data_IF_769644645908
#
_entry.id   IF_769644645908
#
_cell.length_a   1.000
_cell.length_b   1.000
_cell.length_c   1.000
_cell.angle_alpha   90.00
_cell.angle_beta   90.00
_cell.angle_gamma   90.00
#
_symmetry.space_group_name_H-M   'P 1'
#
loop_
_entity.id
_entity.type
_entity.pdbx_description
1 polymer ?
#
# COMPACT_ATOMS: atom_id res chain seq x y z
N UNK A 1 -21.84 1.40 -0.80
CA UNK A 1 -21.22 2.07 -1.96
C UNK A 1 -19.67 2.35 -0.83
N UNK A 2 -19.37 1.60 -0.01
CA UNK A 2 -18.53 1.03 1.00
C UNK A 2 -17.33 0.42 -0.18
N UNK A 3 -17.90 -0.99 -0.43
CA UNK A 3 -17.23 -2.02 -1.09
C UNK A 3 -15.76 -1.39 -2.31
N UNK A 4 -16.59 -0.45 -3.10
CA UNK A 4 -16.05 -0.09 -4.40
C UNK A 4 -14.62 0.52 -4.06
N UNK A 5 -14.93 1.65 -3.19
CA UNK A 5 -14.01 2.58 -2.26
C UNK A 5 -12.81 1.76 -1.67
N UNK A 6 -13.08 0.58 -0.89
CA UNK A 6 -12.61 -0.42 -0.17
C UNK A 6 -11.81 -1.53 -0.79
N UNK A 7 -12.10 -1.79 -2.05
CA UNK A 7 -11.28 -2.46 -2.92
C UNK A 7 -9.71 -1.83 -3.06
N UNK A 8 -8.77 -3.14 -2.92
CA UNK A 8 -7.52 -2.54 -2.83
C UNK A 8 -6.57 -2.10 -4.15
N UNK A 9 -7.28 -2.40 -4.94
CA UNK A 9 -7.07 -1.87 -6.76
C UNK A 9 -7.28 -0.41 -6.82
N UNK A 10 -8.95 -0.08 -6.25
CA UNK A 10 -9.20 1.04 -6.08
C UNK A 10 -8.31 2.42 -5.57
N UNK A 11 -8.28 1.82 -4.26
CA UNK A 11 -7.57 2.56 -3.46
C UNK A 11 -5.89 2.45 -3.57
N UNK A 12 -5.09 1.83 -4.45
CA UNK A 12 -4.10 1.89 -4.72
C UNK A 12 -4.18 2.77 -5.98
N UNK A 13 -4.91 2.71 -6.98
CA UNK A 13 -5.04 3.69 -8.24
C UNK A 13 -5.06 5.46 -7.05
N UNK A 14 -6.25 5.60 -6.55
CA UNK A 14 -6.93 6.91 -5.54
C UNK A 14 -5.83 7.32 -4.99
N UNK A 15 -4.48 6.43 -4.53
CA UNK A 15 -3.35 6.75 -3.88
C UNK A 15 -2.63 7.20 -4.62
N UNK A 16 -1.72 6.49 -5.63
CA UNK A 16 -0.96 6.89 -7.17
C UNK A 16 -1.33 8.09 -7.53
N UNK A 17 -3.02 8.05 -8.01
CA UNK A 17 -3.33 9.22 -9.49
C UNK A 17 -3.42 10.25 -8.42
N UNK A 18 -4.02 10.60 -7.21
CA UNK A 18 -4.46 11.93 -6.18
C UNK A 18 -3.52 13.01 -6.51
N UNK A 19 -2.53 12.71 -6.08
CA UNK A 19 -0.80 13.58 -5.99
C UNK A 19 -0.38 14.04 -7.34
N UNK A 20 -0.45 13.05 -8.48
CA UNK A 20 -0.35 13.66 -9.87
C UNK A 20 -1.40 14.50 -10.23
N UNK A 21 -2.74 14.42 -10.28
CA UNK A 21 -3.94 15.23 -10.33
C UNK A 21 -3.96 16.12 -9.64
N UNK A 22 -3.44 16.44 -8.54
CA UNK A 22 -3.58 17.63 -8.15
C UNK A 22 -2.23 19.05 -8.15
N UNK A 23 -1.34 17.91 -8.02
CA UNK A 23 0.09 18.81 -8.21
C UNK A 23 0.42 19.18 -9.99
N UNK A 24 -0.12 18.49 -10.92
CA UNK A 24 0.43 18.10 -11.93
C UNK A 24 -0.73 19.14 -13.25
N UNK A 25 -1.82 19.39 -12.70
CA UNK A 25 -2.92 20.16 -13.10
C UNK A 25 -3.85 21.55 -12.78
N UNK A 26 -4.12 22.06 -12.97
CA UNK A 26 -4.54 23.38 -12.69
C UNK A 26 -5.01 23.33 -11.31
N UNK A 27 -5.56 22.22 -10.63
CA UNK A 27 -6.29 21.92 -9.55
C UNK A 27 -5.98 22.73 -8.49
N UNK A 28 -4.48 22.06 -8.26
CA UNK A 28 -3.38 22.73 -6.89
C UNK A 28 -3.25 24.86 -6.78
N UNK A 29 -3.18 24.98 -8.23
CA UNK A 29 -3.14 26.53 -8.42
C UNK A 29 -4.44 27.37 -7.84
N UNK A 30 -5.84 26.29 -8.07
CA UNK A 30 -6.88 26.69 -7.52
C UNK A 30 -7.11 26.48 -5.79
N UNK A 31 -6.75 25.75 -5.68
CA UNK A 31 -6.92 25.57 -4.11
C UNK A 31 -5.75 25.92 -3.36
N UNK A 32 -4.51 26.05 -3.72
CA UNK A 32 -3.58 26.73 -2.63
C UNK A 32 -3.96 28.40 -2.28
N UNK A 33 -4.56 28.60 -2.92
CA UNK A 33 -5.07 30.42 -2.87
C UNK A 33 -6.20 30.62 -1.73
N UNK A 34 -7.07 29.68 -1.59
CA UNK A 34 -8.03 29.59 -0.14
C UNK A 34 -7.61 28.57 0.54
N UNK A 35 -7.64 28.98 1.95
CA UNK A 35 -7.61 28.22 3.20
C UNK A 35 -8.18 27.10 3.14
N UNK A 36 -9.67 27.41 2.72
CA UNK A 36 -10.41 26.09 2.66
C UNK A 36 -9.72 24.87 1.94
N UNK A 37 -9.72 25.14 0.22
CA UNK A 37 -9.01 24.38 -0.98
C UNK A 37 -7.52 23.90 0.29
N UNK A 38 -6.90 24.39 0.21
CA UNK A 38 -5.79 23.54 1.28
C UNK A 38 -5.80 22.44 2.42
N UNK A 39 -7.03 23.09 3.27
CA UNK A 39 -7.31 21.71 4.07
C UNK A 39 -8.21 21.01 3.51
N UNK A 40 -8.81 21.26 2.19
CA UNK A 40 -9.54 20.03 1.39
C UNK A 40 -9.02 19.32 1.05
N UNK A 41 -7.35 19.64 0.64
CA UNK A 41 -6.34 18.91 0.21
C UNK A 41 -5.59 17.95 1.30
N UNK A 42 -5.50 18.63 2.18
CA UNK A 42 -4.90 17.77 3.54
C UNK A 42 -5.72 16.47 3.88
N UNK A 43 -7.50 16.79 3.94
CA UNK A 43 -8.45 15.96 4.35
C UNK A 43 -8.71 14.90 3.06
N UNK A 44 -8.34 15.23 2.12
CA UNK A 44 -8.26 14.38 0.67
C UNK A 44 -7.39 13.30 0.53
N UNK A 45 -5.99 14.07 0.91
CA UNK A 45 -4.78 13.47 0.77
C UNK A 45 -4.62 12.02 2.45
N UNK A 46 -5.56 12.43 3.29
CA UNK A 46 -5.17 11.65 4.56
C UNK A 46 -6.52 10.78 4.51
N UNK A 47 -7.63 10.96 3.88
CA UNK A 47 -8.06 9.93 3.76
C UNK A 47 -7.87 9.34 2.46
N UNK A 48 -7.30 9.13 1.41
CA UNK A 48 -6.95 8.20 0.13
C UNK A 48 -6.24 7.87 0.86
N UNK A 49 -4.88 8.18 1.45
CA UNK A 49 -3.89 7.31 2.43
C UNK A 49 -4.44 6.07 3.59
N UNK A 50 -5.37 6.53 4.13
CA UNK A 50 -6.39 5.83 5.02
C UNK A 50 -6.79 4.85 4.28
N UNK A 51 -7.50 4.77 2.92
CA UNK A 51 -8.05 4.49 2.67
C UNK A 51 -6.87 3.54 2.26
N UNK A 52 -6.31 3.43 1.36
CA UNK A 52 -5.11 2.46 1.15
C UNK A 52 -4.45 1.45 2.39
N UNK A 53 -4.22 2.32 3.08
CA UNK A 53 -3.44 1.32 4.25
C UNK A 53 -4.52 0.73 4.97
N UNK A 54 -6.14 1.11 4.81
CA UNK A 54 -6.87 0.26 5.14
C UNK A 54 -7.18 -1.09 4.71
N UNK A 55 -6.83 -1.21 3.46
CA UNK A 55 -7.27 -1.97 2.46
C UNK A 55 -6.52 -2.97 2.68
N UNK A 56 -4.87 -2.41 3.13
CA UNK A 56 -3.49 -3.26 3.39
C UNK A 56 -3.49 -3.69 4.62
N UNK A 57 -3.87 -2.89 5.85
CA UNK A 57 -3.36 -3.38 7.27
C UNK A 57 -4.67 -3.78 8.25
N UNK A 58 -5.78 -3.54 7.15
CA UNK A 58 -7.38 -3.67 7.87
C UNK A 58 -7.71 -4.94 9.00
N UNK A 59 -8.17 -5.23 9.47
CA UNK A 59 -8.67 -6.40 10.06
C UNK A 59 -9.05 -7.39 9.73
N UNK A 60 -10.65 -6.39 8.91
CA UNK A 60 -11.59 -7.14 8.66
C UNK A 60 -11.72 -8.55 8.18
N UNK A 61 -12.61 -9.48 8.77
CA UNK A 61 -12.48 -10.24 8.18
C UNK A 61 -13.37 -10.34 7.04
N UNK A 62 -13.31 -9.66 5.50
CA UNK A 62 -13.97 -9.46 4.41
C UNK A 62 -13.31 -10.32 3.40
N UNK A 63 -14.16 -11.66 2.64
CA UNK A 63 -14.38 -12.17 1.78
C UNK A 63 -13.06 -11.98 0.41
N UNK A 64 -12.46 -10.69 0.56
CA UNK A 64 -11.47 -10.29 -0.63
C UNK A 64 -10.31 -9.76 -0.09
N UNK A 65 -10.01 -10.04 1.34
CA UNK A 65 -8.43 -10.29 2.19
C UNK A 65 -7.22 -10.37 0.80
N UNK A 66 -6.61 -9.85 0.83
CA UNK A 66 -5.13 -10.07 -0.32
C UNK A 66 -4.64 -11.37 0.80
N UNK A 67 -3.49 -12.07 0.28
CA UNK A 67 -3.03 -12.74 1.06
C UNK A 67 -1.44 -11.73 1.40
N UNK A 68 -0.71 -12.28 2.30
CA UNK A 68 0.79 -11.46 2.70
C UNK A 68 1.07 -10.60 1.67
N UNK A 69 1.60 -12.46 0.60
CA UNK A 69 2.25 -11.77 -0.54
C UNK A 69 1.81 -10.57 -1.72
N UNK A 70 0.44 -10.55 -1.61
CA UNK A 70 -0.19 -9.73 -2.53
C UNK A 70 -0.73 -8.41 -1.96
N UNK A 71 -0.50 -8.19 -0.58
CA UNK A 71 -0.40 -7.06 0.11
C UNK A 71 1.07 -6.24 -0.26
N UNK A 72 2.02 -6.98 0.06
CA UNK A 72 3.68 -6.62 0.52
C UNK A 72 3.79 -6.18 -1.05
N UNK A 73 3.57 -7.31 -2.35
CA UNK A 73 3.29 -6.85 -3.67
C UNK A 73 2.43 -5.44 -3.74
N UNK A 74 2.06 -4.96 -3.54
CA UNK A 74 0.79 -3.69 -3.73
C UNK A 74 1.50 -2.16 -2.72
N UNK A 75 2.18 -2.69 -1.79
CA UNK A 75 2.99 -1.92 -1.35
C UNK A 75 4.49 -1.49 -1.92
N UNK A 76 5.04 -2.65 -2.71
CA UNK A 76 6.29 -2.35 -3.64
C UNK A 76 5.70 -1.65 -4.84
N UNK A 77 4.63 -2.13 -5.30
CA UNK A 77 4.01 -1.07 -6.38
C UNK A 77 3.65 0.02 -6.69
N UNK A 78 3.59 0.67 -5.37
CA UNK A 78 3.47 2.17 -5.05
C UNK A 78 4.25 3.16 -4.96
N UNK A 79 5.82 2.56 -4.50
CA UNK A 79 7.09 2.81 -4.13
C UNK A 79 7.11 3.51 -5.57
N UNK A 80 7.84 2.93 -6.68
CA UNK A 80 8.17 3.70 -7.97
C UNK A 80 7.18 5.21 -8.13
N UNK A 81 5.67 4.84 -8.17
CA UNK A 81 5.16 6.07 -8.57
C UNK A 81 5.31 7.13 -7.65
N UNK A 82 5.55 7.10 -6.45
CA UNK A 82 6.36 7.99 -5.34
C UNK A 82 7.47 8.50 -5.37
N UNK A 83 8.20 7.87 -6.08
CA UNK A 83 9.91 8.08 -6.50
C UNK A 83 9.71 8.92 -7.61
N UNK A 84 8.96 8.59 -8.27
CA UNK A 84 8.64 9.50 -9.68
C UNK A 84 7.88 10.68 -9.99
N UNK A 85 6.95 10.78 -8.65
CA UNK A 85 6.41 12.10 -8.75
C UNK A 85 7.48 12.88 -7.82
N UNK A 86 8.18 12.81 -6.45
CA UNK A 86 9.21 13.62 -6.01
C UNK A 86 10.07 13.57 -7.09
N UNK A 87 10.37 12.90 -7.71
CA UNK A 87 11.58 12.82 -8.83
C UNK A 87 11.09 13.91 -10.21
N UNK A 88 10.13 13.97 -10.61
CA UNK A 88 9.33 15.39 -11.47
C UNK A 88 9.38 16.40 -10.66
N UNK A 89 8.84 16.69 -9.67
CA UNK A 89 8.89 18.06 -8.99
C UNK A 89 10.28 18.26 -8.62
N UNK A 90 11.30 17.82 -8.91
CA UNK A 90 12.90 17.96 -8.17
C UNK A 90 13.52 18.60 -9.76
N UNK A 91 13.27 18.18 -10.69
CA UNK A 91 13.34 18.28 -12.12
C UNK A 91 12.62 19.16 -13.07
N UNK A 92 11.50 19.45 -12.72
CA UNK A 92 10.71 20.46 -13.49
C UNK A 92 11.12 21.79 -12.97
N UNK A 93 10.89 22.20 -14.42
CA UNK A 93 11.29 24.03 -14.41
C UNK A 93 10.92 25.31 -14.32
N UNK A 94 9.43 24.78 -14.09
CA UNK A 94 8.26 25.50 -14.11
C UNK A 94 7.42 25.04 -12.27
N UNK A 95 7.51 26.19 -11.78
CA UNK A 95 7.29 26.59 -10.11
C UNK A 95 5.09 25.78 -10.09
N UNK A 96 5.09 24.74 -9.33
CA UNK A 96 3.51 24.22 -9.08
C UNK A 96 3.05 25.62 -7.98
N UNK A 97 2.20 26.09 -8.00
CA UNK A 97 1.94 27.06 -7.34
C UNK A 97 2.61 28.57 -7.35
N UNK A 98 3.00 28.71 -8.81
CA UNK A 98 3.94 29.59 -8.62
C UNK A 98 3.49 30.97 -8.04
N UNK A 99 2.08 31.37 -8.48
CA UNK A 99 1.36 32.89 -8.41
C UNK A 99 1.15 32.84 -6.97
N UNK A 100 1.10 31.71 -6.47
CA UNK A 100 0.28 31.71 -4.39
C UNK A 100 2.07 32.00 -3.87
N UNK A 101 2.69 31.53 -3.53
CA UNK A 101 4.01 31.15 -3.45
C UNK A 101 4.89 32.72 -3.75
N UNK A 102 4.75 33.55 -4.64
CA UNK A 102 5.09 34.48 -5.23
C UNK A 102 4.40 35.78 -4.25
N UNK A 103 2.98 35.36 -3.92
CA UNK A 103 1.80 36.60 -3.88
C UNK A 103 2.42 36.70 -2.07
N UNK A 104 2.74 35.70 -1.46
CA UNK A 104 3.41 35.55 -0.02
C UNK A 104 4.59 36.09 0.26
N UNK A 105 5.47 36.58 -0.81
CA UNK A 105 6.29 37.03 -0.36
C UNK A 105 7.36 37.31 1.15
N UNK A 106 7.50 35.60 0.75
CA UNK A 106 8.58 35.34 1.51
C UNK A 106 9.82 35.66 2.12
N UNK A 107 10.63 36.69 2.60
CA UNK A 107 11.74 37.19 2.49
C UNK A 107 13.03 36.65 2.75
N UNK A 108 12.78 35.16 3.55
CA UNK A 108 14.38 34.05 3.77
C UNK A 108 13.90 33.09 2.58
N UNK A 109 13.18 33.08 1.33
CA UNK A 109 13.12 32.20 0.50
C UNK A 109 13.51 32.60 -0.73
N UNK A 110 15.33 32.27 -1.15
CA UNK A 110 15.69 32.86 -2.46
C UNK A 110 15.17 32.29 -3.20
N UNK A 111 14.67 31.45 -3.41
CA UNK A 111 14.42 30.94 -4.53
C UNK A 111 13.10 29.70 -4.39
N UNK A 112 11.68 30.26 -5.09
CA UNK A 112 10.80 29.04 -4.95
C UNK A 112 10.76 27.98 -5.52
N UNK A 113 11.73 27.54 -7.32
CA UNK A 113 11.96 27.03 -7.72
C UNK A 113 12.71 25.80 -7.08
N UNK A 114 14.47 26.47 -6.37
CA UNK A 114 14.72 25.58 -5.70
C UNK A 114 14.24 24.97 -4.68
N UNK A 115 13.40 25.37 -3.63
CA UNK A 115 12.28 24.82 -2.93
C UNK A 115 11.77 24.12 -2.94
N UNK A 116 10.86 23.82 -4.47
CA UNK A 116 10.65 22.83 -4.90
C UNK A 116 11.25 21.83 -5.09
N UNK A 117 12.40 22.02 -5.86
CA UNK A 117 12.92 20.81 -5.91
C UNK A 117 13.90 19.80 -4.48
N UNK A 118 13.72 20.81 -3.89
CA UNK A 118 14.31 20.17 -2.18
C UNK A 118 12.88 19.41 -1.52
N UNK A 119 12.09 19.95 -1.98
CA UNK A 119 10.70 19.10 -2.04
C UNK A 119 10.03 18.11 -2.10
N UNK A 120 10.41 18.31 -3.71
CA UNK A 120 10.72 16.94 -4.70
C UNK A 120 11.61 15.66 -4.50
N UNK A 121 13.10 16.63 -3.65
CA UNK A 121 13.84 15.34 -3.15
C UNK A 121 13.42 14.62 -1.76
N UNK A 122 12.78 15.72 -0.57
CA UNK A 122 11.94 15.12 0.39
C UNK A 122 10.90 14.13 0.18
N UNK A 123 9.68 14.47 -0.58
CA UNK A 123 8.94 13.56 -1.08
C UNK A 123 8.95 12.14 -1.77
N UNK A 124 10.27 12.19 -2.46
CA UNK A 124 10.65 11.06 -2.94
C UNK A 124 10.91 10.26 -1.73
N UNK A 125 11.89 10.91 -0.75
CA UNK A 125 13.04 10.20 0.00
C UNK A 125 12.23 9.43 1.29
N UNK A 126 11.09 10.74 1.97
CA UNK A 126 10.85 10.51 3.12
C UNK A 126 9.48 9.42 3.01
N UNK A 127 8.52 9.54 2.00
CA UNK A 127 7.35 8.96 1.65
C UNK A 127 7.43 7.63 1.87
N UNK A 128 8.14 6.87 1.46
CA UNK A 128 8.92 5.10 1.77
C UNK A 128 9.01 5.04 3.19
N UNK A 129 9.20 6.22 4.30
CA UNK A 129 9.50 5.04 5.46
C UNK A 129 8.42 4.66 6.21
N UNK A 130 7.24 5.41 6.08
CA UNK A 130 5.74 4.44 5.84
C UNK A 130 5.73 3.20 5.44
N UNK A 131 5.47 3.11 4.28
CA UNK A 131 5.78 1.75 3.54
C UNK A 131 6.54 0.94 3.77
N UNK A 132 7.98 0.84 4.47
CA UNK A 132 8.55 0.17 4.43
C UNK A 132 8.28 -0.33 6.36
N UNK A 133 8.03 0.43 6.95
CA UNK A 133 7.50 0.61 8.10
C UNK A 133 6.25 -0.60 8.32
N UNK A 134 5.62 -0.41 7.16
CA UNK A 134 4.30 -1.66 6.98
C UNK A 134 4.72 -3.09 6.29
N UNK A 135 5.44 -2.66 5.79
CA UNK A 135 5.93 -3.56 4.64
C UNK A 135 6.52 -4.98 5.78
N UNK A 136 7.26 -4.53 7.03
CA UNK A 136 7.86 -4.83 7.89
C UNK A 136 7.03 -5.42 8.99
N UNK A 137 6.02 -4.98 8.98
CA UNK A 137 4.97 -5.23 10.10
C UNK A 137 4.30 -6.43 9.88
N UNK A 138 4.60 -6.46 8.00
CA UNK A 138 3.33 -7.64 6.95
C UNK A 138 4.36 -8.57 7.09
N UNK A 139 5.63 -8.51 7.12
CA UNK A 139 6.47 -10.01 6.71
C UNK A 139 6.64 -10.42 8.01
N UNK A 140 6.64 -9.93 9.48
CA UNK A 140 6.91 -10.59 10.73
C UNK A 140 5.80 -10.85 11.02
N UNK A 141 4.51 -10.32 10.62
CA UNK A 141 3.28 -11.10 10.65
C UNK A 141 3.02 -12.41 10.09
N UNK A 142 3.37 -12.58 8.73
CA UNK A 142 3.51 -13.20 7.76
C UNK A 142 4.15 -14.51 8.27
N UNK A 143 5.42 -14.41 8.65
CA UNK A 143 6.29 -15.24 9.37
C UNK A 143 5.71 -16.08 10.53
N UNK A 144 5.14 -15.11 11.73
CA UNK A 144 4.25 -15.73 12.83
C UNK A 144 3.19 -16.79 12.38
N UNK A 145 2.47 -16.12 11.40
CA UNK A 145 1.67 -16.75 10.96
C UNK A 145 2.03 -18.59 10.07
N UNK A 146 2.98 -18.20 9.43
CA UNK A 146 3.02 -19.56 8.99
C UNK A 146 3.90 -20.61 9.98
N UNK A 147 4.85 -20.05 10.94
CA UNK A 147 5.18 -20.95 11.78
C UNK A 147 3.74 -21.50 12.90
N UNK A 148 2.92 -20.74 13.13
CA UNK A 148 2.05 -21.34 13.69
C UNK A 148 0.92 -22.54 12.98
N UNK A 149 0.84 -22.33 11.71
CA UNK A 149 0.40 -23.35 10.44
C UNK A 149 1.25 -24.90 10.30
N UNK A 150 2.34 -24.15 10.53
CA UNK A 150 3.77 -25.67 10.53
C UNK A 150 3.19 -26.08 11.78
N UNK A 151 3.51 -25.61 12.83
CA UNK A 151 3.28 -25.99 13.93
C UNK A 151 1.85 -26.92 14.19
N UNK A 152 0.98 -27.15 13.40
CA UNK A 152 -0.42 -26.98 13.73
C UNK A 152 -0.52 -28.48 13.00
N UNK A 153 0.30 -28.40 11.21
CA UNK A 153 0.75 -29.37 10.60
C UNK A 153 1.20 -30.57 11.08
N UNK A 154 2.25 -30.27 11.47
CA UNK A 154 3.49 -30.64 12.46
C UNK A 154 2.47 -32.09 13.80
N UNK A 155 2.26 -31.16 14.57
CA UNK A 155 1.23 -31.76 15.62
C UNK A 155 0.20 -32.82 14.96
N UNK A 156 -0.47 -32.34 14.20
CA UNK A 156 -1.42 -33.46 13.38
C UNK A 156 -0.60 -34.46 12.37
N UNK A 157 0.48 -34.65 12.09
CA UNK A 157 1.16 -35.50 11.43
C UNK A 157 1.72 -36.37 12.48
N UNK A 158 2.25 -36.14 13.60
CA UNK A 158 2.67 -36.79 14.61
C UNK A 158 1.42 -37.36 15.73
N UNK A 159 0.31 -37.28 15.21
CA UNK A 159 -1.12 -37.41 15.84
C UNK A 159 -1.42 -38.80 15.64
N UNK A 160 -1.68 -39.75 16.47
CA UNK A 160 -2.12 -41.73 16.29
C UNK A 160 -3.61 -41.43 15.06
N UNK A 161 -3.86 -40.22 15.32
CA UNK A 161 -5.23 -40.13 14.21
C UNK A 161 -4.74 -40.10 12.39
N UNK A 162 -3.85 -39.86 12.75
CA UNK A 162 -2.99 -39.30 10.89
C UNK A 162 -2.40 -40.89 10.81
N UNK A 163 -1.68 -41.92 11.90
CA UNK A 163 -1.46 -42.67 11.47
C UNK A 163 -2.86 -43.82 11.16
N UNK A 164 -3.90 -43.90 11.57
CA UNK A 164 -5.39 -44.17 11.43
C UNK A 164 -5.87 -44.13 9.93
N UNK A 165 -5.80 -42.85 9.71
CA UNK A 165 -6.14 -42.64 8.30
C UNK A 165 -5.09 -43.10 6.98
N UNK A 166 -3.83 -43.24 7.12
CA UNK A 166 -2.67 -43.81 6.35
C UNK A 166 -3.21 -45.65 6.49
N UNK A 167 -3.46 -45.82 7.31
CA UNK A 167 -3.35 -47.22 7.45
C UNK A 167 -4.66 -48.03 6.93
N UNK A 168 -6.07 -46.98 7.09
CA UNK A 168 -7.08 -47.00 6.84
C UNK A 168 -7.30 -46.92 4.80
N UNK A 169 -6.37 -45.79 4.34
CA UNK A 169 -5.83 -45.72 3.12
C UNK A 169 -5.59 -46.41 2.27
N UNK A 170 -4.21 -47.05 3.16
CA UNK A 170 -3.79 -48.21 1.77
C UNK A 170 -4.47 -49.60 2.84
N UNK A 171 -5.19 -49.95 3.23
CA UNK A 171 -6.87 -50.92 3.67
C UNK A 171 -7.19 -50.35 2.23
N UNK A 172 -7.72 -49.31 1.85
CA UNK A 172 -8.45 -49.37 0.27
C UNK A 172 -7.93 -49.83 -0.32
N UNK A 173 -6.42 -48.98 -0.72
CA UNK A 173 -5.70 -49.49 -1.75
C UNK A 173 -5.71 -50.60 -2.11
N UNK A 174 -5.47 -51.68 -1.27
CA UNK A 174 -5.04 -53.19 -0.91
C UNK A 174 -6.60 -53.48 -1.75
N UNK A 175 -7.45 -53.24 -1.34
CA UNK A 175 -8.38 -53.96 -1.85
C UNK A 175 -9.12 -53.46 -3.30
N UNK A 176 -8.71 -52.59 -3.85
CA UNK A 176 -9.04 -51.87 -4.95
C UNK A 176 -7.73 -52.82 -5.88
N UNK A 177 -6.32 -53.38 -5.63
CA UNK A 177 -5.71 -54.14 -6.03
C UNK A 177 -6.39 -55.65 -6.56
N UNK A 178 -6.80 -55.88 -5.53
CA UNK A 178 -7.61 -57.12 -5.64
C UNK A 178 -8.80 -57.34 -6.46
N UNK A 179 -9.45 -56.56 -6.25
CA UNK A 179 -10.78 -56.00 -7.22
C UNK A 179 -10.42 -56.25 -8.92
N UNK A 180 -9.25 -56.00 -9.09
CA UNK A 180 -8.56 -55.03 -10.26
C UNK A 180 -8.19 -56.87 -10.88
N UNK A 181 -7.63 -57.43 -10.39
CA UNK A 181 -7.01 -59.22 -10.64
C UNK A 181 -8.68 -60.42 -10.95
#
# INVERSE_FOLDING_TARGET
>A
MTTFLSHPITAFVLFVASPYIVYFTPLFDTFVRYHWGHEFMAIHFLVVGYLFYWAIIGIDPGPRRLPYPGRIGLLFAVMPFHAFFGIALMTMSSTVGATFYRSVNLPWLSSIIADQHLGGGIAWSLTELPVIMVIVALVTQWARQDRRVASREDRHADSDYADDELEAYNAMLRELSRMRR
#
